data_IF_016657346486
#
_entry.id   IF_016657346486
#
_cell.length_a   1.000
_cell.length_b   1.000
_cell.length_c   1.000
_cell.angle_alpha   90.00
_cell.angle_beta   90.00
_cell.angle_gamma   90.00
#
_symmetry.space_group_name_H-M   'P 1'
#
loop_
_entity.id
_entity.type
_entity.pdbx_description
1 polymer ?
#
# COMPACT_ATOMS: atom_id res chain seq x y z
N UNK A 1 28.29 97.89 -3.12
CA UNK A 1 27.37 97.35 -2.88
C UNK A 1 26.98 95.90 -2.34
N UNK A 2 26.88 95.40 -1.27
CA UNK A 2 26.75 94.42 -0.70
C UNK A 2 25.37 94.00 -1.03
N UNK A 3 25.04 92.39 -1.22
CA UNK A 3 23.89 91.73 -1.07
C UNK A 3 24.07 90.30 -1.55
N UNK A 4 24.03 89.56 -0.82
CA UNK A 4 23.57 88.21 -0.29
C UNK A 4 23.07 87.18 -0.32
N UNK A 5 24.44 86.45 -0.19
CA UNK A 5 24.72 84.63 0.11
C UNK A 5 24.06 84.03 1.69
N UNK A 6 22.52 83.93 1.45
CA UNK A 6 22.54 83.13 2.86
C UNK A 6 20.69 82.78 2.06
N UNK A 7 20.98 82.13 1.40
CA UNK A 7 19.20 81.22 1.25
C UNK A 7 19.95 79.50 0.41
N UNK A 8 20.98 79.18 0.92
CA UNK A 8 21.53 77.83 0.24
C UNK A 8 21.36 76.34 0.96
N UNK A 9 20.88 76.69 2.47
CA UNK A 9 21.13 75.92 3.50
C UNK A 9 19.97 75.24 4.19
N UNK A 10 18.70 75.50 3.71
CA UNK A 10 17.97 74.87 4.55
C UNK A 10 17.25 73.74 3.77
N UNK A 11 17.51 74.02 2.24
CA UNK A 11 16.80 72.98 1.68
C UNK A 11 17.03 71.66 1.52
N UNK A 12 18.74 71.10 1.98
CA UNK A 12 19.25 70.07 2.09
C UNK A 12 19.24 69.17 3.22
N UNK A 13 18.81 69.66 4.47
CA UNK A 13 18.28 69.25 5.57
C UNK A 13 16.86 68.23 5.67
N UNK A 14 16.07 68.92 5.35
CA UNK A 14 14.92 68.43 5.18
C UNK A 14 14.76 67.44 3.58
N UNK A 15 15.49 67.31 2.84
CA UNK A 15 15.82 65.59 2.19
C UNK A 15 16.57 64.85 2.86
N UNK A 16 17.27 65.20 4.23
CA UNK A 16 17.52 63.55 4.70
C UNK A 16 16.94 62.84 5.98
N UNK A 17 15.75 64.08 6.36
CA UNK A 17 14.88 63.71 7.17
C UNK A 17 13.43 63.15 7.05
N UNK A 18 13.35 62.87 5.90
CA UNK A 18 12.33 62.03 5.20
C UNK A 18 12.57 60.51 4.90
N UNK A 19 14.18 60.09 4.83
CA UNK A 19 14.30 59.11 4.31
C UNK A 19 14.43 57.46 5.50
N UNK A 20 14.75 58.08 6.86
CA UNK A 20 14.73 57.30 8.08
C UNK A 20 13.47 57.10 8.92
N UNK A 21 12.26 57.57 7.76
CA UNK A 21 10.76 57.09 8.30
C UNK A 21 10.01 56.38 7.76
N UNK A 22 10.89 54.92 7.11
CA UNK A 22 10.15 53.70 6.70
C UNK A 22 10.11 52.67 7.39
N UNK A 23 9.22 52.68 8.38
CA UNK A 23 8.77 51.42 9.38
C UNK A 23 9.80 49.91 8.31
N UNK A 24 10.73 49.53 9.08
CA UNK A 24 11.02 48.27 8.85
C UNK A 24 9.94 47.19 9.60
N UNK A 25 8.98 47.70 9.16
CA UNK A 25 7.88 46.68 9.60
C UNK A 25 7.20 45.93 8.69
N UNK A 26 7.53 45.71 7.45
CA UNK A 26 7.45 44.81 6.25
C UNK A 26 7.88 43.70 6.68
N UNK A 27 8.51 42.82 7.46
CA UNK A 27 9.50 41.68 7.78
C UNK A 27 7.88 40.65 7.91
N UNK A 28 7.60 40.38 6.72
CA UNK A 28 6.79 39.41 6.46
C UNK A 28 6.06 38.65 7.78
N UNK A 29 4.83 38.96 7.84
CA UNK A 29 3.56 38.21 7.89
C UNK A 29 4.10 37.17 6.71
N UNK A 30 5.02 35.92 6.57
CA UNK A 30 4.48 34.58 6.55
C UNK A 30 3.52 34.51 6.62
N UNK A 31 2.15 34.24 5.20
CA UNK A 31 1.31 34.01 6.09
C UNK A 31 1.57 32.20 6.01
N UNK A 32 1.23 32.03 7.27
CA UNK A 32 1.17 30.44 7.65
C UNK A 32 0.40 29.82 7.22
N UNK A 33 0.52 28.92 6.61
CA UNK A 33 -0.01 28.01 5.12
C UNK A 33 -1.09 27.29 5.97
N UNK A 34 -1.76 27.37 5.44
CA UNK A 34 -3.16 26.64 6.02
C UNK A 34 -2.76 25.38 6.54
N UNK A 35 -3.51 24.95 7.95
CA UNK A 35 -3.52 23.56 8.16
C UNK A 35 -3.72 22.53 7.57
N UNK A 36 -4.26 22.43 6.41
CA UNK A 36 -4.39 21.40 5.59
C UNK A 36 -3.44 21.55 4.26
N UNK A 37 -2.74 22.70 4.14
CA UNK A 37 -1.83 22.12 3.19
C UNK A 37 -0.51 22.08 4.08
N UNK A 38 -0.31 21.98 4.82
CA UNK A 38 1.34 21.81 5.84
C UNK A 38 0.32 20.38 6.06
N UNK A 39 -0.42 19.78 6.23
CA UNK A 39 -1.10 18.53 6.00
C UNK A 39 -0.47 17.74 4.50
N UNK A 40 -1.15 18.11 3.64
CA UNK A 40 -0.48 17.48 1.95
C UNK A 40 0.62 17.72 2.02
N UNK A 41 1.40 18.82 2.38
CA UNK A 41 2.71 18.97 2.03
C UNK A 41 3.70 17.86 3.09
N UNK A 42 3.59 17.49 3.79
CA UNK A 42 3.76 16.73 5.17
C UNK A 42 3.95 15.36 4.47
N UNK A 43 2.49 14.90 3.81
CA UNK A 43 2.37 13.62 3.62
C UNK A 43 3.23 13.51 1.91
N UNK A 44 3.18 14.62 1.20
CA UNK A 44 3.76 14.33 -0.22
C UNK A 44 5.35 14.38 -0.27
N UNK A 45 6.07 15.04 0.88
CA UNK A 45 7.59 14.77 1.18
C UNK A 45 8.04 13.48 2.25
N UNK A 46 7.16 12.50 2.64
CA UNK A 46 7.17 11.84 3.74
C UNK A 46 8.20 10.73 2.80
N UNK A 47 8.24 10.79 1.39
CA UNK A 47 8.75 9.55 1.27
C UNK A 47 10.57 10.03 1.24
N UNK A 48 10.75 11.15 0.76
CA UNK A 48 12.20 12.01 0.09
C UNK A 48 12.76 12.29 1.74
N UNK A 49 11.75 12.98 2.31
CA UNK A 49 12.19 13.33 3.63
C UNK A 49 11.19 13.15 4.80
N UNK A 50 11.63 12.01 5.57
CA UNK A 50 10.56 11.59 6.21
C UNK A 50 10.58 12.19 7.81
N UNK A 51 11.87 12.63 7.92
CA UNK A 51 12.06 13.60 9.10
C UNK A 51 11.24 14.67 9.09
N UNK A 52 11.51 15.51 8.28
CA UNK A 52 10.73 16.69 8.24
C UNK A 52 9.32 16.92 8.15
N UNK A 53 8.85 15.70 7.65
CA UNK A 53 7.38 15.17 7.36
C UNK A 53 7.13 15.12 8.88
N UNK A 54 7.59 14.06 9.91
CA UNK A 54 7.34 14.33 11.52
C UNK A 54 7.57 15.39 11.97
N UNK A 55 8.16 16.67 11.41
CA UNK A 55 8.34 17.62 12.02
C UNK A 55 7.10 18.33 12.20
N UNK A 56 6.62 18.63 9.80
CA UNK A 56 6.01 19.36 10.50
C UNK A 56 4.70 18.57 11.24
N UNK A 57 4.07 17.55 10.69
CA UNK A 57 2.91 16.94 11.39
C UNK A 57 3.17 17.42 13.07
N UNK A 58 4.20 17.35 13.74
CA UNK A 58 4.38 17.38 15.51
C UNK A 58 3.90 19.04 15.25
N UNK A 59 4.34 19.56 14.75
CA UNK A 59 4.22 21.02 14.47
C UNK A 59 2.72 21.44 14.35
N UNK A 60 2.08 21.21 13.35
CA UNK A 60 0.93 20.86 12.93
C UNK A 60 0.17 20.72 14.25
N UNK A 61 -0.25 19.51 14.92
CA UNK A 61 -0.91 19.06 15.99
C UNK A 61 -0.32 20.02 17.17
N UNK A 62 0.29 20.55 17.22
CA UNK A 62 0.97 21.28 18.77
C UNK A 62 0.00 23.04 18.13
N UNK A 63 -0.24 23.12 17.23
CA UNK A 63 -1.19 23.91 16.50
C UNK A 63 -2.66 24.51 16.54
N UNK A 64 -3.17 23.06 16.73
CA UNK A 64 -4.39 22.32 16.31
C UNK A 64 -4.76 22.42 17.97
N UNK A 65 -6.31 22.71 18.19
CA UNK A 65 -7.02 22.26 19.38
C UNK A 65 -7.44 20.97 19.48
N UNK A 66 -7.81 19.91 20.37
CA UNK A 66 -8.65 18.42 19.64
C UNK A 66 -10.03 18.51 19.35
N UNK A 67 -10.85 20.12 19.28
CA UNK A 67 -11.79 20.13 18.66
C UNK A 67 -12.07 20.82 17.13
N UNK A 68 -10.35 20.66 16.58
CA UNK A 68 -10.48 21.97 15.23
C UNK A 68 -11.42 20.63 14.18
N UNK A 69 -11.94 20.71 13.71
CA UNK A 69 -12.26 19.78 12.39
C UNK A 69 -11.00 19.11 11.55
N UNK A 70 -10.32 19.45 11.67
CA UNK A 70 -8.79 19.24 10.80
C UNK A 70 -7.80 18.56 11.68
N UNK A 71 -8.22 18.40 13.04
CA UNK A 71 -7.55 17.31 14.05
C UNK A 71 -6.93 16.22 14.08
N UNK A 72 -8.29 15.02 13.26
CA UNK A 72 -8.47 13.97 13.34
C UNK A 72 -8.06 13.93 12.00
N UNK A 73 -7.54 14.56 10.81
CA UNK A 73 -7.18 14.18 10.02
C UNK A 73 -5.47 14.61 9.56
N UNK A 74 -4.90 15.69 10.76
CA UNK A 74 -3.93 16.05 11.26
C UNK A 74 -3.06 14.52 11.98
N UNK A 75 -4.06 13.91 12.82
CA UNK A 75 -3.75 12.64 13.49
C UNK A 75 -3.73 11.38 12.85
N UNK A 76 -4.47 11.33 11.71
CA UNK A 76 -4.45 10.54 10.57
C UNK A 76 -3.15 10.41 10.03
N UNK A 77 -2.77 11.87 9.36
CA UNK A 77 -1.38 12.52 8.77
C UNK A 77 -0.15 11.65 9.55
N UNK A 78 -0.30 11.75 10.57
CA UNK A 78 1.04 11.85 11.50
C UNK A 78 0.79 10.65 12.11
N UNK A 79 0.14 9.54 11.70
CA UNK A 79 0.04 8.26 11.66
C UNK A 79 1.22 7.71 10.13
N UNK A 80 0.41 8.38 9.30
CA UNK A 80 1.00 7.65 7.79
C UNK A 80 2.65 8.24 7.78
N UNK A 81 3.24 9.12 8.56
CA UNK A 81 4.62 9.37 8.64
C UNK A 81 5.28 9.27 9.63
N UNK A 82 4.68 8.82 10.52
CA UNK A 82 4.98 7.76 11.90
C UNK A 82 6.38 6.25 11.57
N UNK A 83 7.49 6.63 11.96
CA UNK A 83 8.35 5.67 12.08
C UNK A 83 8.33 4.60 12.50
N UNK A 84 7.55 4.52 13.58
CA UNK A 84 7.85 2.95 14.38
C UNK A 84 6.12 2.56 14.29
N UNK A 85 5.78 1.09 14.29
CA UNK A 85 4.19 0.78 14.67
C UNK A 85 3.72 0.87 15.72
N UNK A 86 4.68 0.98 16.92
CA UNK A 86 3.76 1.71 17.77
C UNK A 86 2.47 3.35 18.22
N UNK A 87 3.83 3.89 17.75
CA UNK A 87 3.53 5.54 17.66
C UNK A 87 2.53 5.36 16.34
N UNK A 88 2.63 4.93 15.30
CA UNK A 88 1.90 4.58 13.90
C UNK A 88 0.26 3.73 14.76
N UNK A 89 -0.09 2.68 15.73
CA UNK A 89 -0.74 2.54 16.26
C UNK A 89 -1.49 3.64 16.97
N UNK A 90 -0.74 4.54 17.88
CA UNK A 90 -1.36 4.90 18.85
C UNK A 90 -2.49 6.73 17.84
N UNK A 91 -1.74 6.61 17.14
CA UNK A 91 -2.34 8.07 16.15
C UNK A 91 -3.64 7.89 15.43
N UNK A 92 -3.38 6.25 15.15
CA UNK A 92 -4.91 5.51 14.16
C UNK A 92 -5.86 5.33 15.42
N UNK A 93 -5.54 4.33 16.38
CA UNK A 93 -6.39 4.35 17.24
C UNK A 93 -7.31 5.62 17.76
N UNK A 94 -6.17 6.70 18.13
CA UNK A 94 -6.74 8.20 18.73
C UNK A 94 -8.50 8.88 17.91
N UNK A 95 -8.04 8.45 16.43
CA UNK A 95 -8.53 8.85 15.27
C UNK A 95 -9.89 8.17 15.65
N UNK A 96 -10.12 6.57 15.37
CA UNK A 96 -10.86 5.63 15.46
C UNK A 96 -11.54 5.60 16.84
N UNK A 97 -10.81 5.80 17.60
CA UNK A 97 -11.53 6.31 19.09
C UNK A 97 -12.54 7.54 19.68
N UNK A 98 -11.62 8.23 19.57
CA UNK A 98 -12.18 10.03 20.16
C UNK A 98 -12.87 10.78 18.77
N UNK A 99 -12.18 10.22 17.10
CA UNK A 99 -13.39 10.65 16.09
C UNK A 99 -14.04 9.92 14.90
N UNK A 100 -14.70 9.03 16.34
CA UNK A 100 -14.78 8.14 15.31
C UNK A 100 -15.94 8.07 13.90
N UNK A 101 -16.87 9.46 14.09
CA UNK A 101 -17.60 10.18 13.47
C UNK A 101 -16.90 11.24 12.42
N UNK A 102 -15.77 11.17 12.07
CA UNK A 102 -15.00 12.04 11.34
C UNK A 102 -14.72 11.44 9.99
N UNK A 103 -14.97 12.25 8.73
CA UNK A 103 -14.85 11.77 7.95
C UNK A 103 -12.95 10.85 7.28
N UNK A 104 -12.25 11.06 8.10
CA UNK A 104 -10.77 10.11 8.67
C UNK A 104 -11.07 8.82 9.37
N UNK A 105 -12.58 8.35 9.76
CA UNK A 105 -11.98 7.62 11.15
C UNK A 105 -11.92 6.01 10.10
N UNK A 106 -13.07 6.13 8.91
CA UNK A 106 -12.81 5.23 8.22
C UNK A 106 -11.09 4.36 7.50
N UNK A 107 -10.66 5.72 6.75
CA UNK A 107 -9.18 5.10 6.80
C UNK A 107 -8.34 5.27 7.67
N UNK A 108 -8.10 5.75 8.77
CA UNK A 108 -7.79 5.15 9.95
C UNK A 108 -8.26 3.72 10.40
N UNK A 109 -9.30 3.41 10.31
CA UNK A 109 -9.64 1.79 10.96
C UNK A 109 -9.04 0.92 9.68
N UNK A 110 -8.61 0.94 8.61
CA UNK A 110 -8.30 0.17 7.37
C UNK A 110 -6.91 0.37 7.50
N UNK A 111 -5.90 1.41 7.69
CA UNK A 111 -4.79 1.30 7.89
C UNK A 111 -4.39 0.41 9.44
N UNK A 112 -5.48 0.39 10.47
CA UNK A 112 -5.13 -0.33 11.76
C UNK A 112 -5.08 -1.85 11.52
N UNK A 113 -6.01 -2.30 10.08
CA UNK A 113 -6.11 -3.54 9.94
C UNK A 113 -5.00 -3.84 9.21
N UNK A 114 -4.63 -3.11 8.57
CA UNK A 114 -2.92 -3.17 7.41
C UNK A 114 -2.06 -3.80 8.77
N UNK A 115 -2.13 -2.54 9.30
CA UNK A 115 -0.15 -3.04 10.64
C UNK A 115 -1.08 -4.03 11.57
N UNK A 116 -1.99 -4.44 11.96
CA UNK A 116 -2.10 -5.40 12.74
C UNK A 116 -1.83 -6.85 12.07
N UNK A 117 -2.56 -6.91 10.79
CA UNK A 117 -2.07 -7.73 9.93
C UNK A 117 -0.34 -7.79 9.20
N UNK A 118 0.58 -6.56 9.24
CA UNK A 118 1.50 -6.66 9.13
C UNK A 118 2.11 -6.83 10.58
N UNK A 119 1.84 -7.01 11.28
CA UNK A 119 2.41 -7.36 12.90
C UNK A 119 2.10 -8.95 12.97
N UNK A 120 1.82 -9.59 12.19
CA UNK A 120 1.20 -10.65 12.42
C UNK A 120 -0.18 -10.90 13.93
N UNK A 121 -0.61 -10.33 14.00
CA UNK A 121 -2.10 -10.20 14.80
C UNK A 121 -3.18 -10.28 13.86
N UNK A 122 -3.73 -11.72 13.45
CA UNK A 122 -4.73 -12.41 13.38
C UNK A 122 -6.01 -11.83 13.52
N UNK A 123 -6.16 -11.75 14.98
CA UNK A 123 -7.20 -11.84 15.62
C UNK A 123 -7.73 -10.26 16.00
N UNK A 124 -6.40 -9.23 15.78
CA UNK A 124 -6.84 -7.75 15.95
C UNK A 124 -7.07 -7.45 14.46
N UNK A 125 -6.77 -8.26 13.40
CA UNK A 125 -6.99 -8.16 12.10
C UNK A 125 -8.29 -8.08 11.64
N UNK A 126 -8.99 -9.29 11.82
CA UNK A 126 -10.18 -9.60 12.49
C UNK A 126 -11.12 -8.56 13.01
N UNK A 127 -11.00 -8.17 14.38
CA UNK A 127 -11.70 -7.19 15.05
C UNK A 127 -12.03 -6.02 14.35
N UNK A 128 -10.44 -5.27 13.98
CA UNK A 128 -10.51 -3.63 12.83
C UNK A 128 -11.62 -4.06 12.13
N UNK A 129 -11.44 -5.16 11.11
CA UNK A 129 -12.25 -5.40 9.61
C UNK A 129 -13.71 -5.66 10.16
N UNK A 130 -14.02 -6.28 11.19
CA UNK A 130 -15.41 -6.36 11.27
C UNK A 130 -16.19 -5.08 12.09
N UNK A 131 -15.17 -4.58 12.70
CA UNK A 131 -15.51 -3.11 13.56
C UNK A 131 -15.91 -1.93 12.14
N UNK A 132 -14.61 -2.03 10.63
CA UNK A 132 -14.95 -1.52 9.52
C UNK A 132 -16.83 -1.97 8.88
N UNK A 133 -17.10 -2.85 9.03
CA UNK A 133 -18.21 -3.68 8.45
C UNK A 133 -19.10 -2.88 9.31
N UNK A 134 -19.63 -3.32 10.64
CA UNK A 134 -20.69 -2.77 11.56
C UNK A 134 -20.70 -1.36 11.38
N UNK A 135 -19.16 -0.57 11.70
CA UNK A 135 -19.40 0.75 12.07
C UNK A 135 -19.47 2.13 10.64
N UNK A 136 -19.16 1.23 9.28
CA UNK A 136 -18.93 1.89 8.29
C UNK A 136 -19.23 1.14 6.69
N UNK A 137 -20.58 0.88 7.31
CA UNK A 137 -21.13 0.02 6.22
C UNK A 137 -20.96 0.65 4.50
N UNK A 138 -21.11 1.79 4.65
CA UNK A 138 -21.46 2.44 3.29
C UNK A 138 -20.08 3.06 2.49
N UNK A 139 -18.84 2.89 3.82
CA UNK A 139 -17.56 3.39 3.26
C UNK A 139 -17.01 2.50 2.04
N UNK A 140 -16.52 3.03 0.81
CA UNK A 140 -15.78 2.75 -0.11
C UNK A 140 -14.72 2.25 0.04
N UNK A 141 -13.91 2.43 0.94
CA UNK A 141 -12.71 1.05 1.92
C UNK A 141 -13.08 -0.06 2.73
N UNK A 142 -14.41 0.05 2.81
CA UNK A 142 -14.93 -1.76 3.55
C UNK A 142 -14.55 -2.76 2.38
N UNK A 143 -14.69 -2.50 1.20
CA UNK A 143 -13.85 -4.11 0.76
C UNK A 143 -12.37 -4.39 0.80
N UNK A 144 -12.01 -3.40 0.80
CA UNK A 144 -10.34 -3.70 1.29
C UNK A 144 -9.93 -3.78 2.27
N UNK A 145 -10.95 -3.63 3.36
CA UNK A 145 -11.08 -3.74 5.00
C UNK A 145 -11.43 -5.41 5.11
N UNK A 146 -12.37 -5.65 4.60
CA UNK A 146 -12.95 -6.92 4.51
C UNK A 146 -11.95 -7.78 4.13
N UNK A 147 -11.41 -7.44 2.54
CA UNK A 147 -10.47 -8.35 2.27
C UNK A 147 -9.35 -8.76 3.47
N UNK A 148 -8.59 -7.74 4.00
CA UNK A 148 -7.47 -7.78 5.29
C UNK A 148 -7.98 -9.08 6.12
N UNK A 149 -9.36 -9.03 6.76
CA UNK A 149 -10.25 -9.57 7.43
C UNK A 149 -10.25 -10.94 7.07
N UNK A 150 -10.83 -11.15 5.87
CA UNK A 150 -10.88 -12.61 5.11
C UNK A 150 -9.27 -13.16 5.33
N UNK A 151 -8.15 -12.76 5.12
CA UNK A 151 -6.82 -12.83 4.82
C UNK A 151 -6.40 -13.37 6.52
N UNK A 152 -6.58 -12.82 7.48
CA UNK A 152 -6.27 -13.07 8.62
C UNK A 152 -7.59 -14.52 9.65
N UNK A 153 -8.55 -14.18 8.77
CA UNK A 153 -9.40 -15.53 8.89
C UNK A 153 -8.85 -16.74 8.31
N UNK A 154 -8.31 -17.43 7.01
CA UNK A 154 -7.23 -17.77 6.75
C UNK A 154 -5.56 -18.03 7.35
N UNK A 155 -5.31 -16.91 8.07
CA UNK A 155 -4.21 -17.20 8.97
C UNK A 155 -4.54 -18.06 10.26
N UNK A 156 -5.96 -17.60 10.48
CA UNK A 156 -6.72 -18.28 12.30
C UNK A 156 -7.13 -19.94 11.92
N UNK A 157 -6.70 -20.04 10.17
CA UNK A 157 -7.71 -21.47 10.33
C UNK A 157 -8.77 -21.52 9.93
N UNK A 158 -9.51 -20.31 9.67
CA UNK A 158 -10.50 -20.63 9.78
C UNK A 158 -11.27 -20.13 8.46
N UNK A 159 -11.43 -20.87 7.36
CA UNK A 159 -11.69 -21.00 5.86
C UNK A 159 -12.99 -20.52 5.79
N UNK A 160 -13.98 -21.19 6.71
CA UNK A 160 -15.35 -20.69 6.57
C UNK A 160 -15.32 -19.54 5.90
N UNK A 161 -15.44 -18.41 7.21
CA UNK A 161 -15.12 -16.81 7.62
C UNK A 161 -14.64 -16.18 6.95
N UNK A 162 -13.36 -16.68 6.39
CA UNK A 162 -12.79 -16.34 5.08
C UNK A 162 -13.03 -16.07 3.81
N UNK A 163 -13.79 -17.62 3.18
CA UNK A 163 -14.22 -17.74 2.38
C UNK A 163 -15.45 -16.92 2.28
N UNK A 164 -16.19 -16.22 3.41
CA UNK A 164 -17.64 -15.72 3.30
C UNK A 164 -17.08 -13.99 3.06
N UNK A 165 -16.15 -13.75 3.47
CA UNK A 165 -15.93 -12.50 3.84
C UNK A 165 -14.57 -12.29 2.53
N UNK A 166 -14.30 -13.10 1.52
CA UNK A 166 -14.17 -13.24 0.19
C UNK A 166 -15.23 -12.72 -0.42
N UNK A 167 -16.12 -13.53 -0.53
CA UNK A 167 -17.64 -13.56 -1.58
C UNK A 167 -18.01 -12.11 -1.07
N UNK A 168 -18.32 -11.10 -0.16
CA UNK A 168 -18.67 -9.89 0.58
C UNK A 168 -17.68 -9.40 -0.35
N UNK A 169 -16.27 -9.01 -0.35
CA UNK A 169 -15.71 -8.16 -0.37
C UNK A 169 -15.85 -8.33 -2.49
N UNK A 170 -15.63 -9.46 -2.75
CA UNK A 170 -16.12 -9.23 -4.95
C UNK A 170 -17.12 -8.81 -4.80
N UNK A 171 -18.45 -8.60 -4.21
CA UNK A 171 -19.52 -7.90 -4.46
C UNK A 171 -20.21 -6.67 -4.88
N UNK A 172 -18.53 -6.07 -3.82
CA UNK A 172 -18.73 -4.52 -3.06
C UNK A 172 -17.35 -3.91 -3.58
N UNK A 173 -16.56 -4.79 -4.38
CA UNK A 173 -15.26 -3.85 -4.93
C UNK A 173 -14.91 -2.94 -6.03
N UNK A 174 -16.34 -3.06 -6.44
CA UNK A 174 -16.29 -1.93 -7.75
C UNK A 174 -14.99 -1.50 -8.64
N UNK A 175 -14.65 -0.49 -8.63
CA UNK A 175 -13.84 -0.26 -10.28
C UNK A 175 -12.52 -0.62 -9.53
N UNK A 176 -11.84 -1.29 -8.53
CA UNK A 176 -10.44 -1.16 -7.82
C UNK A 176 -10.36 -2.89 -8.48
N UNK A 177 -9.70 -3.03 -9.55
CA UNK A 177 -9.08 -3.92 -10.57
C UNK A 177 -8.31 -4.87 -9.66
N UNK A 178 -7.19 -4.31 -8.84
CA UNK A 178 -6.14 -4.50 -7.87
C UNK A 178 -6.87 -5.85 -7.27
N UNK A 179 -7.71 -4.62 -6.36
CA UNK A 179 -8.67 -5.67 -5.32
C UNK A 179 -9.22 -6.98 -5.85
N UNK A 180 -9.67 -6.11 -6.93
CA UNK A 180 -10.43 -7.55 -7.45
C UNK A 180 -9.94 -9.09 -7.56
N UNK A 181 -8.83 -8.89 -8.51
CA UNK A 181 -7.65 -9.70 -8.94
C UNK A 181 -6.93 -10.69 -7.35
N UNK A 182 -6.60 -9.83 -6.57
CA UNK A 182 -6.50 -10.18 -5.32
C UNK A 182 -7.91 -11.12 -4.63
N UNK A 183 -8.77 -10.62 -4.60
CA UNK A 183 -9.68 -11.48 -4.45
C UNK A 183 -10.40 -12.46 -5.30
N UNK A 184 -10.45 -12.74 -6.33
CA UNK A 184 -10.89 -13.63 -6.90
C UNK A 184 -9.69 -15.00 -6.70
N UNK A 185 -8.04 -14.74 -6.35
CA UNK A 185 -7.11 -15.43 -6.24
C UNK A 185 -7.48 -15.81 -4.95
N UNK A 186 -8.06 -15.41 -3.84
CA UNK A 186 -8.60 -16.29 -2.57
C UNK A 186 -9.18 -17.08 -2.99
N UNK A 187 -10.93 -16.46 -3.86
CA UNK A 187 -11.99 -16.77 -4.29
C UNK A 187 -12.03 -18.35 -4.71
N UNK A 188 -10.64 -18.59 -5.53
CA UNK A 188 -10.64 -20.07 -5.81
C UNK A 188 -10.28 -20.96 -5.17
N UNK A 189 -9.50 -20.54 -3.95
CA UNK A 189 -9.11 -21.76 -2.80
C UNK A 189 -10.57 -21.77 -1.91
N UNK A 190 -11.58 -20.73 -2.21
CA UNK A 190 -13.05 -21.43 -1.06
C UNK A 190 -14.11 -22.37 -2.27
N UNK A 191 -13.86 -22.87 -3.50
CA UNK A 191 -14.48 -23.35 -4.03
C UNK A 191 -13.85 -25.10 -4.36
N UNK A 192 -12.65 -25.63 -3.42
CA UNK A 192 -11.79 -26.62 -3.46
C UNK A 192 -12.59 -27.30 -2.24
N UNK A 193 -13.48 -28.21 -2.38
CA UNK A 193 -13.15 -29.38 -1.00
C UNK A 193 -12.27 -29.29 0.21
N UNK A 194 -12.92 -28.98 1.05
CA UNK A 194 -11.62 -29.31 2.26
C UNK A 194 -10.77 -30.74 1.77
N UNK A 195 -9.41 -30.22 2.00
CA UNK A 195 -8.64 -31.06 2.01
C UNK A 195 -8.72 -31.92 2.79
N UNK A 196 -8.94 -33.48 2.92
CA UNK A 196 -9.17 -34.45 3.65
C UNK A 196 -7.50 -34.28 4.34
N UNK A 197 -7.58 -33.91 5.37
CA UNK A 197 -6.58 -34.14 6.44
C UNK A 197 -6.22 -35.82 6.51
N UNK A 198 -4.84 -35.68 6.25
CA UNK A 198 -3.98 -37.16 5.62
C UNK A 198 -4.23 -37.24 7.71
N UNK A 199 -5.17 -38.48 7.75
CA UNK A 199 -4.64 -39.29 8.54
C UNK A 199 -3.76 -40.17 8.39
N UNK A 200 -2.78 -40.13 8.60
CA UNK A 200 -2.44 -41.56 8.72
C UNK A 200 -1.99 -42.64 7.52
N UNK A 201 -0.96 -42.97 6.90
CA UNK A 201 -0.63 -44.12 6.52
C UNK A 201 -0.51 -45.77 7.54
N UNK A 202 -0.78 -46.98 6.44
CA UNK A 202 -0.33 -47.99 6.70
C UNK A 202 0.35 -48.09 5.46
N UNK A 203 2.20 -48.72 5.41
CA UNK A 203 2.52 -49.74 4.62
C UNK A 203 1.70 -50.47 3.62
N UNK A 204 2.12 -50.25 2.18
CA UNK A 204 2.06 -51.68 1.23
C UNK A 204 2.70 -51.10 0.00
N UNK A 205 4.06 -51.69 -0.44
CA UNK A 205 4.73 -51.47 -1.45
C UNK A 205 4.09 -52.29 -2.86
N UNK A 206 4.30 -51.78 -4.09
CA UNK A 206 4.66 -52.64 -5.34
C UNK A 206 5.05 -51.49 -6.25
N UNK A 207 6.73 -51.54 -6.82
CA UNK A 207 6.61 -50.83 -8.04
C UNK A 207 6.27 -51.82 -9.37
N UNK A 208 5.89 -51.49 -10.11
CA UNK A 208 7.13 -51.52 -11.12
C UNK A 208 7.23 -50.81 -12.24
N UNK A 209 8.53 -50.79 -12.49
CA UNK A 209 9.34 -50.41 -13.92
C UNK A 209 8.88 -50.72 -15.03
N UNK A 210 9.39 -50.67 -16.42
CA UNK A 210 9.26 -49.48 -16.87
C UNK A 210 8.77 -49.83 -18.31
N UNK A 211 8.00 -49.05 -18.84
CA UNK A 211 7.52 -49.48 -20.62
C UNK A 211 7.25 -47.98 -21.71
N UNK A 212 7.96 -48.16 -22.45
CA UNK A 212 8.52 -46.94 -23.70
C UNK A 212 7.25 -47.07 -24.39
N UNK A 213 7.31 -45.59 -25.12
CA UNK A 213 7.12 -45.17 -26.81
C UNK A 213 5.62 -44.95 -26.87
N UNK A 214 6.18 -43.67 -27.43
CA UNK A 214 5.35 -43.54 -28.68
C UNK A 214 4.05 -42.11 -28.88
N UNK A 215 4.61 -41.14 -29.21
CA UNK A 215 4.13 -40.34 -30.29
C UNK A 215 2.57 -40.41 -30.97
N UNK A 216 2.41 -38.63 -31.16
CA UNK A 216 1.59 -38.40 -32.08
C UNK A 216 0.06 -37.90 -31.72
N UNK A 217 0.20 -36.86 -32.30
CA UNK A 217 -1.41 -35.96 -32.33
C UNK A 217 -1.32 -34.36 -32.07
N UNK A 218 -0.65 -33.02 -32.31
CA UNK A 218 -1.59 -32.06 -32.32
C UNK A 218 -2.55 -31.54 -31.03
N UNK A 219 -2.23 -31.46 -29.91
CA UNK A 219 -2.71 -30.88 -29.11
C UNK A 219 -1.69 -29.48 -28.44
N UNK A 220 -2.27 -28.48 -28.38
CA UNK A 220 -1.34 -27.48 -28.35
C UNK A 220 -0.99 -27.35 -26.55
N UNK A 221 0.54 -27.81 -26.76
CA UNK A 221 0.70 -28.26 -25.00
C UNK A 221 0.87 -26.81 -24.61
N UNK A 222 -0.06 -27.15 -23.29
CA UNK A 222 0.15 -25.89 -22.69
C UNK A 222 1.07 -26.02 -21.65
N UNK A 223 1.57 -25.19 -21.52
CA UNK A 223 3.12 -24.93 -20.50
C UNK A 223 2.69 -23.99 -19.37
N UNK A 224 3.37 -24.28 -18.61
CA UNK A 224 3.54 -23.64 -17.24
C UNK A 224 4.18 -22.71 -17.04
N UNK A 225 4.08 -21.58 -16.40
CA UNK A 225 4.96 -20.58 -15.97
C UNK A 225 5.09 -19.98 -15.18
N UNK A 226 6.31 -19.29 -14.34
CA UNK A 226 5.77 -18.80 -13.34
C UNK A 226 5.79 -16.78 -13.04
N UNK A 227 4.72 -16.58 -12.76
CA UNK A 227 4.64 -15.67 -12.84
C UNK A 227 4.86 -14.37 -11.71
N UNK A 228 5.22 -13.71 -11.40
CA UNK A 228 6.52 -12.92 -10.42
C UNK A 228 6.33 -11.67 -10.23
N UNK A 229 5.47 -11.06 -11.13
CA UNK A 229 5.13 -9.29 -11.57
C UNK A 229 4.14 -8.74 -12.30
N UNK A 230 3.18 -8.03 -11.91
CA UNK A 230 2.27 -7.72 -13.02
C UNK A 230 1.86 -6.16 -12.87
N UNK A 231 2.18 -5.37 -13.65
CA UNK A 231 2.81 -3.69 -13.57
C UNK A 231 2.17 -3.08 -14.93
N UNK A 232 1.97 -1.40 -14.98
CA UNK A 232 2.18 -0.94 -15.75
C UNK A 232 2.98 -0.26 -16.22
N UNK A 233 3.67 -0.29 -15.31
CA UNK A 233 5.19 0.84 -15.49
C UNK A 233 6.63 -0.38 -16.49
N UNK A 234 7.37 0.14 -17.12
CA UNK A 234 7.92 -0.48 -17.98
C UNK A 234 9.19 -0.33 -17.01
N UNK A 235 9.54 0.33 -16.28
CA UNK A 235 10.84 0.68 -15.51
C UNK A 235 11.17 -0.52 -14.45
N UNK A 236 9.75 -1.02 -13.93
CA UNK A 236 9.38 -1.74 -12.85
C UNK A 236 9.51 -3.39 -13.39
N UNK A 237 9.23 -3.24 -14.53
CA UNK A 237 9.37 -4.45 -15.66
C UNK A 237 11.16 -4.93 -15.93
N UNK A 238 11.59 -3.75 -16.28
CA UNK A 238 13.19 -3.95 -16.43
C UNK A 238 13.89 -3.96 -15.24
N UNK A 239 13.51 -3.45 -14.06
CA UNK A 239 14.40 -3.50 -12.76
C UNK A 239 13.97 -5.01 -12.51
N UNK A 240 13.14 -5.81 -12.56
CA UNK A 240 12.55 -7.07 -12.21
C UNK A 240 13.33 -7.91 -12.77
N UNK A 241 13.36 -8.03 -14.09
CA UNK A 241 14.17 -8.53 -15.38
C UNK A 241 15.60 -8.61 -14.81
N UNK A 242 16.16 -7.53 -14.68
CA UNK A 242 17.82 -7.42 -14.33
C UNK A 242 17.82 -8.37 -13.03
N UNK A 243 16.94 -8.42 -12.09
CA UNK A 243 16.90 -8.77 -11.00
C UNK A 243 16.69 -10.54 -11.03
N UNK A 244 16.11 -11.08 -11.73
CA UNK A 244 15.86 -12.57 -11.88
C UNK A 244 17.04 -12.85 -13.12
N UNK A 245 17.71 -11.94 -13.88
CA UNK A 245 19.00 -12.56 -14.38
C UNK A 245 19.83 -12.55 -13.41
N UNK A 246 19.88 -11.87 -12.77
CA UNK A 246 21.20 -12.10 -12.09
C UNK A 246 21.59 -13.19 -10.54
N UNK A 247 20.02 -13.58 -10.30
CA UNK A 247 19.51 -14.85 -9.84
C UNK A 247 19.37 -16.33 -10.46
N UNK A 248 19.88 -16.06 -12.05
CA UNK A 248 19.72 -16.85 -12.75
C UNK A 248 18.60 -17.90 -13.26
N UNK A 249 18.00 -16.70 -13.20
CA UNK A 249 16.38 -17.45 -13.95
C UNK A 249 16.18 -16.73 -14.87
N UNK A 250 15.54 -17.31 -16.52
CA UNK A 250 15.30 -17.03 -17.94
C UNK A 250 13.61 -16.18 -17.09
N UNK A 251 13.55 -14.93 -18.09
CA UNK A 251 12.06 -14.41 -17.46
C UNK A 251 11.79 -13.74 -18.63
N UNK A 252 10.38 -14.05 -19.47
CA UNK A 252 9.93 -13.28 -20.49
C UNK A 252 8.77 -12.13 -20.16
N UNK A 253 8.50 -11.73 -20.63
CA UNK A 253 7.23 -10.28 -20.30
C UNK A 253 6.26 -10.74 -21.46
N UNK A 254 4.96 -10.71 -20.67
CA UNK A 254 3.66 -10.98 -21.37
C UNK A 254 2.88 -9.47 -21.25
N UNK A 255 2.91 -9.07 -22.01
CA UNK A 255 1.49 -7.62 -22.45
C UNK A 255 -0.12 -8.80 -22.44
N UNK A 256 -0.39 -8.49 -21.48
CA UNK A 256 -2.17 -8.42 -21.70
C UNK A 256 -3.14 -7.32 -22.53
N UNK A 257 -4.29 -7.61 -22.51
CA UNK A 257 -5.26 -6.87 -22.64
C UNK A 257 -5.38 -5.56 -22.21
N UNK A 258 -5.46 -5.62 -21.41
CA UNK A 258 -5.40 -4.23 -20.11
C UNK A 258 -4.37 -3.89 -19.93
N UNK A 259 -3.45 -3.94 -20.63
CA UNK A 259 -2.39 -2.80 -20.72
C UNK A 259 -0.65 -2.79 -19.49
N UNK A 260 -1.29 -4.04 -19.10
CA UNK A 260 -0.29 -5.05 -18.05
C UNK A 260 0.97 -5.54 -18.63
N UNK A 261 2.01 -5.71 -18.02
CA UNK A 261 3.53 -5.93 -18.66
C UNK A 261 3.20 -7.17 -17.18
N UNK A 262 3.28 -8.62 -17.24
CA UNK A 262 3.31 -9.35 -16.78
C UNK A 262 4.65 -10.03 -17.39
N UNK A 263 5.44 -9.79 -15.94
CA UNK A 263 6.79 -10.64 -15.80
C UNK A 263 6.56 -12.16 -15.94
N UNK A 264 7.05 -13.58 -15.86
CA UNK A 264 7.05 -14.77 -16.34
C UNK A 264 8.17 -15.29 -16.22
N UNK A 265 8.64 -16.51 -15.74
CA UNK A 265 10.04 -16.81 -15.27
C UNK A 265 9.57 -18.60 -15.71
N UNK A 266 10.56 -19.30 -16.66
CA UNK A 266 10.64 -19.93 -17.06
C UNK A 266 9.29 -20.83 -18.50
N UNK A 267 9.44 -21.78 -18.98
CA UNK A 267 8.06 -22.48 -19.33
C UNK A 267 8.33 -23.88 -19.29
N UNK A 268 7.50 -24.22 -18.16
CA UNK A 268 7.93 -26.09 -18.05
C UNK A 268 6.48 -26.81 -18.61
N UNK A 269 7.07 -27.57 -19.20
CA UNK A 269 6.19 -28.92 -19.64
C UNK A 269 4.94 -29.17 -18.41
N UNK A 270 5.36 -29.49 -17.37
CA UNK A 270 4.94 -29.84 -16.48
C UNK A 270 4.22 -29.24 -15.23
N UNK A 271 3.64 -29.11 -14.57
CA UNK A 271 2.97 -28.10 -13.48
C UNK A 271 3.99 -28.83 -11.76
N UNK A 272 4.33 -30.11 -11.63
CA UNK A 272 5.37 -29.78 -10.87
C UNK A 272 7.08 -29.64 -10.94
N UNK A 273 7.52 -29.35 -12.51
CA UNK A 273 8.49 -28.71 -12.44
C UNK A 273 8.19 -26.83 -12.39
N UNK A 274 7.16 -26.25 -12.91
CA UNK A 274 6.47 -25.12 -11.90
C UNK A 274 6.82 -24.58 -11.15
N UNK A 275 5.94 -25.65 -9.89
CA UNK A 275 6.23 -25.65 -8.96
C UNK A 275 7.58 -25.45 -7.99
N UNK A 276 8.29 -26.17 -8.79
CA UNK A 276 10.13 -26.51 -8.01
C UNK A 276 10.15 -24.44 -8.26
N UNK A 277 9.84 -24.06 -9.51
CA UNK A 277 10.71 -23.17 -10.11
C UNK A 277 9.99 -22.08 -8.95
N UNK A 278 8.79 -22.44 -8.88
CA UNK A 278 8.11 -21.47 -8.11
C UNK A 278 8.64 -21.22 -6.59
N UNK A 279 8.72 -22.41 -5.96
CA UNK A 279 9.33 -22.72 -4.17
C UNK A 279 10.80 -21.97 -4.36
N UNK A 280 11.74 -21.75 -5.62
CA UNK A 280 13.02 -21.64 -5.58
C UNK A 280 13.20 -19.46 -6.04
N UNK A 281 11.98 -19.37 -6.62
CA UNK A 281 12.01 -17.51 -6.84
C UNK A 281 11.35 -17.62 -5.46
N UNK A 282 10.65 -18.07 -4.81
CA UNK A 282 9.81 -17.60 -3.23
C UNK A 282 11.01 -17.64 -2.53
N UNK A 283 12.06 -18.40 -2.02
CA UNK A 283 13.23 -18.29 -1.69
C UNK A 283 14.22 -17.10 -1.43
N UNK A 284 14.52 -16.75 -3.41
CA UNK A 284 15.20 -15.99 -3.38
C UNK A 284 14.87 -14.41 -3.76
N UNK A 285 13.52 -14.59 -4.09
CA UNK A 285 12.94 -12.89 -4.49
C UNK A 285 12.07 -12.65 -3.26
N UNK A 286 11.28 -13.43 -2.46
CA UNK A 286 10.70 -13.25 -1.76
C UNK A 286 9.06 -12.58 -2.68
N UNK A 287 8.58 -12.49 -1.92
CA UNK A 287 6.86 -12.72 -2.30
C UNK A 287 6.26 -13.82 -2.61
N UNK A 288 5.43 -13.70 -3.60
CA UNK A 288 4.13 -14.69 -3.61
C UNK A 288 4.33 -15.35 -5.10
N UNK A 289 5.12 -15.71 -6.16
CA UNK A 289 5.34 -16.07 -7.12
C UNK A 289 4.21 -17.01 -7.52
N UNK A 290 3.28 -17.12 -8.38
CA UNK A 290 2.17 -17.71 -8.81
C UNK A 290 1.85 -18.48 -10.02
N UNK A 291 1.75 -19.64 -10.11
CA UNK A 291 1.46 -20.45 -11.75
C UNK A 291 0.87 -19.81 -12.51
N UNK A 292 0.95 -19.72 -13.71
CA UNK A 292 -0.06 -19.74 -14.92
C UNK A 292 0.19 -20.71 -16.12
N UNK A 293 -0.59 -20.72 -16.81
CA UNK A 293 -0.48 -21.85 -17.57
C UNK A 293 -0.56 -21.10 -18.94
N UNK A 294 0.22 -21.36 -19.76
CA UNK A 294 0.21 -20.45 -21.42
C UNK A 294 0.02 -21.36 -22.47
N UNK A 295 -0.55 -20.91 -23.52
CA UNK A 295 -0.73 -21.59 -24.65
C UNK A 295 0.31 -21.77 -25.54
#
# INVERSE_FOLDING_TARGET
MRRDRRLGGLAVALLVACLSAYPVHRLAAQAALPADSIRRLALSVAQTRPDSARAMMRRLLGSLTPHDSLYPGALLAAGRVAADPPTVQMYLQRVVIEYGRSVWADSALLLLTQLYFAQGDPAATVQAAERMRRDYPDSPLKPRATFWGARAYFDLKDEAHGCELVREALDRVGEDVELKNQLTFYAARCGAPPNPVTAAAPDGATTPAPGDTQHAGGATATAYAVQVLAVKSAAQVDQMLTRLKVLGFDAHVVRDTSGLFKVRVGRYATRGDAQQAQARLKTKLGGQPFLVEEP
#
